data_IF_099091344373
#
_entry.id   IF_099091344373
#
_cell.length_a   1.000
_cell.length_b   1.000
_cell.length_c   1.000
_cell.angle_alpha   90.00
_cell.angle_beta   90.00
_cell.angle_gamma   90.00
#
_symmetry.space_group_name_H-M   'P 1'
#
loop_
_entity.id
_entity.type
_entity.pdbx_description
1 polymer ?
#
# COMPACT_ATOMS: atom_id res chain seq x y z
N UNK A 1 24.93 48.51 25.92
CA UNK A 1 24.77 47.65 26.47
C UNK A 1 23.18 46.69 26.79
N UNK A 2 23.55 45.31 26.64
CA UNK A 2 22.66 44.47 26.54
C UNK A 2 21.91 44.43 28.17
N UNK A 3 20.40 44.19 28.10
CA UNK A 3 20.03 42.75 29.27
C UNK A 3 19.37 41.82 28.64
N UNK A 4 19.60 40.67 28.30
CA UNK A 4 18.54 39.26 27.85
C UNK A 4 17.98 39.28 29.34
N UNK A 5 16.87 38.85 29.32
CA UNK A 5 16.88 38.12 30.65
C UNK A 5 16.65 36.86 30.51
N UNK A 6 17.22 36.41 31.81
CA UNK A 6 17.66 34.75 31.99
C UNK A 6 16.39 33.77 31.52
N UNK A 7 16.53 33.17 30.86
CA UNK A 7 15.23 31.96 30.70
C UNK A 7 15.41 30.86 31.56
N UNK A 8 14.37 30.62 32.47
CA UNK A 8 14.64 29.76 33.74
C UNK A 8 14.27 28.64 33.66
N UNK A 9 15.05 27.57 33.50
CA UNK A 9 15.78 26.10 32.56
C UNK A 9 14.56 25.48 34.04
N UNK A 10 14.50 25.64 35.14
CA UNK A 10 13.85 24.59 35.86
C UNK A 10 12.21 23.81 35.98
N UNK A 11 11.93 24.03 34.49
CA UNK A 11 10.66 23.96 34.05
C UNK A 11 10.65 22.66 32.98
N UNK A 12 11.45 22.09 33.44
CA UNK A 12 11.45 20.76 32.10
C UNK A 12 11.86 19.04 33.52
N UNK A 13 10.63 18.54 33.24
CA UNK A 13 10.80 17.72 34.88
C UNK A 13 11.90 16.45 33.44
N UNK A 14 12.95 16.52 33.82
CA UNK A 14 13.26 15.48 33.21
C UNK A 14 14.94 15.11 34.39
N UNK A 15 14.92 14.34 35.09
CA UNK A 15 16.02 13.72 35.91
C UNK A 15 15.67 13.91 37.24
N UNK A 16 14.84 13.16 38.29
CA UNK A 16 15.63 12.73 38.96
C UNK A 16 14.39 11.60 39.78
N UNK A 17 14.66 10.71 39.78
CA UNK A 17 14.70 9.82 40.54
C UNK A 17 15.32 8.16 40.44
N UNK A 18 16.45 8.25 41.37
CA UNK A 18 17.26 7.23 41.03
C UNK A 18 16.77 6.14 42.05
N UNK A 19 15.77 5.12 42.37
CA UNK A 19 15.58 4.03 43.31
C UNK A 19 15.19 2.59 42.66
N UNK A 20 16.06 1.71 42.73
CA UNK A 20 16.14 0.15 43.10
C UNK A 20 16.17 -0.39 42.06
N UNK A 21 17.26 -1.32 41.67
CA UNK A 21 17.18 -2.54 40.89
C UNK A 21 16.42 -3.57 41.43
N UNK A 22 15.35 -3.88 40.49
CA UNK A 22 13.74 -4.81 40.91
C UNK A 22 14.59 -5.99 40.43
N UNK A 23 14.73 -7.46 40.91
CA UNK A 23 14.95 -8.71 40.28
C UNK A 23 14.75 -9.43 39.38
N UNK A 24 15.44 -10.21 38.54
CA UNK A 24 15.20 -10.52 37.20
C UNK A 24 14.21 -11.48 36.90
N UNK A 25 13.35 -11.96 37.78
CA UNK A 25 12.70 -13.53 37.66
C UNK A 25 11.10 -12.88 38.14
N UNK A 26 10.61 -11.63 37.91
CA UNK A 26 9.29 -12.13 37.92
C UNK A 26 8.54 -10.90 37.35
N UNK A 27 8.48 -10.88 35.49
CA UNK A 27 8.05 -9.94 34.46
C UNK A 27 6.86 -11.38 34.51
N UNK A 28 6.35 -11.67 34.19
CA UNK A 28 4.86 -12.09 33.73
C UNK A 28 4.52 -10.73 32.61
N UNK A 29 5.55 -11.64 31.33
CA UNK A 29 4.71 -10.92 29.92
C UNK A 29 3.05 -11.44 30.02
N UNK A 30 2.06 -10.75 30.54
CA UNK A 30 0.78 -10.79 30.19
C UNK A 30 0.83 -9.87 28.86
N UNK A 31 0.78 -10.42 27.12
CA UNK A 31 0.49 -9.38 26.62
C UNK A 31 -0.66 -8.85 26.79
N UNK A 32 -0.31 -7.46 26.79
CA UNK A 32 -1.32 -6.50 26.51
C UNK A 32 -2.83 -6.94 25.38
N UNK A 33 -3.51 -7.41 25.69
CA UNK A 33 -4.79 -7.85 24.64
C UNK A 33 -4.82 -6.59 23.73
N UNK A 34 -4.11 -6.23 23.00
CA UNK A 34 -4.98 -5.33 22.28
C UNK A 34 -6.23 -5.07 21.93
N UNK A 35 -6.76 -3.79 22.00
CA UNK A 35 -8.03 -3.55 21.52
C UNK A 35 -8.77 -4.21 20.36
N UNK A 36 -9.72 -4.97 20.27
CA UNK A 36 -9.93 -5.95 19.01
C UNK A 36 -9.49 -5.31 17.96
N UNK A 37 -8.89 -5.65 16.97
CA UNK A 37 -8.48 -5.00 15.69
C UNK A 37 -9.44 -4.18 14.85
N UNK A 38 -9.30 -3.34 14.83
CA UNK A 38 -10.26 -2.77 13.71
C UNK A 38 -10.55 -3.24 12.62
N UNK A 39 -10.85 -3.99 12.51
CA UNK A 39 -11.16 -5.17 10.97
C UNK A 39 -10.92 -4.79 9.90
N UNK A 40 -10.76 -3.23 9.57
CA UNK A 40 -10.51 -2.72 7.88
C UNK A 40 -10.16 -1.17 8.14
N UNK A 41 -8.54 -1.35 8.98
CA UNK A 41 -8.01 -0.29 8.66
C UNK A 41 -7.68 0.20 7.41
N UNK A 42 -8.15 1.51 6.69
CA UNK A 42 -7.83 2.39 5.53
C UNK A 42 -6.22 2.41 5.26
N UNK A 43 -5.64 2.97 6.35
CA UNK A 43 -4.41 3.80 5.79
C UNK A 43 -3.38 3.49 7.45
N UNK A 44 -2.23 2.74 7.26
CA UNK A 44 -1.11 2.39 8.49
C UNK A 44 0.60 2.80 7.98
N UNK A 45 0.68 3.82 8.70
CA UNK A 45 1.39 4.50 8.91
C UNK A 45 2.83 4.15 9.57
N UNK A 46 3.63 3.29 8.73
CA UNK A 46 5.10 3.08 9.33
C UNK A 46 5.96 3.87 9.28
N UNK A 47 7.51 3.48 9.47
CA UNK A 47 8.59 4.15 9.90
C UNK A 47 9.13 4.75 8.10
N UNK A 48 8.37 4.39 7.08
CA UNK A 48 8.82 4.34 5.48
C UNK A 48 8.02 5.12 4.81
N UNK A 49 7.06 5.05 5.50
CA UNK A 49 5.90 5.99 4.17
C UNK A 49 4.58 4.90 5.19
N UNK A 50 3.07 4.70 4.06
CA UNK A 50 1.97 4.85 4.61
C UNK A 50 1.51 3.36 3.69
N UNK A 51 0.76 2.36 4.23
CA UNK A 51 0.77 1.42 3.58
C UNK A 51 -1.08 1.61 3.30
N UNK A 52 -1.60 1.56 2.24
CA UNK A 52 -2.83 2.16 1.98
C UNK A 52 -4.04 0.72 1.91
N UNK A 53 -5.13 0.25 2.09
CA UNK A 53 -5.91 -0.53 2.46
C UNK A 53 -7.28 -0.85 1.68
N UNK A 54 -7.61 -1.47 0.18
CA UNK A 54 -9.05 -1.08 -0.25
C UNK A 54 -9.44 -2.85 0.22
N UNK A 55 -11.06 -2.88 0.03
CA UNK A 55 -11.60 -3.62 0.53
C UNK A 55 -12.29 -4.02 -0.52
N UNK A 56 -12.19 -4.77 -1.66
CA UNK A 56 -13.35 -4.84 -3.00
C UNK A 56 -14.39 -5.59 -2.17
N UNK A 57 -15.76 -5.43 -2.79
CA UNK A 57 -16.97 -6.09 -2.37
C UNK A 57 -16.50 -7.95 -2.96
N UNK A 58 -16.19 -8.25 -3.91
CA UNK A 58 -15.32 -9.11 -4.27
C UNK A 58 -14.51 -10.03 -3.71
N UNK A 59 -14.25 -9.71 -2.63
CA UNK A 59 -13.13 -10.64 -1.56
C UNK A 59 -11.88 -9.60 -1.64
N UNK A 60 -10.84 -10.60 -1.08
CA UNK A 60 -9.58 -10.07 -1.01
C UNK A 60 -9.05 -8.73 -0.70
N UNK A 61 -8.07 -8.15 -0.72
CA UNK A 61 -7.52 -7.02 -0.70
C UNK A 61 -6.51 -5.86 -1.48
N UNK A 62 -6.35 -5.24 -2.03
CA UNK A 62 -5.72 -4.22 -2.61
C UNK A 62 -4.87 -3.48 -1.45
N UNK A 63 -3.18 -3.85 -1.63
CA UNK A 63 -2.44 -3.33 -0.94
C UNK A 63 -1.57 -2.24 -1.82
N UNK A 64 -1.13 -0.31 -0.86
CA UNK A 64 -0.23 -0.18 -1.66
C UNK A 64 0.57 0.71 -0.87
N UNK A 65 1.77 0.98 -1.18
CA UNK A 65 2.62 1.80 -0.47
C UNK A 65 2.28 2.84 -1.22
N UNK A 66 2.11 3.83 -0.59
CA UNK A 66 1.70 5.15 -1.00
C UNK A 66 2.44 6.40 -0.76
N UNK A 67 2.94 6.83 -1.72
CA UNK A 67 3.65 7.94 -1.45
C UNK A 67 2.90 9.84 -1.53
N UNK A 68 3.31 10.12 -1.45
CA UNK A 68 2.50 11.87 -0.61
C UNK A 68 1.45 12.47 -2.22
N UNK A 69 2.12 11.86 -3.30
CA UNK A 69 1.12 12.13 -4.98
C UNK A 69 -0.09 10.97 -4.92
N UNK A 70 0.31 9.59 -4.13
CA UNK A 70 -1.00 8.72 -4.16
C UNK A 70 -2.17 9.09 -3.09
N UNK A 71 -1.13 9.33 -1.88
CA UNK A 71 -2.19 10.26 -0.78
C UNK A 71 -3.23 11.35 -1.45
N UNK A 72 -2.75 12.01 -2.34
CA UNK A 72 -3.57 12.89 -3.10
C UNK A 72 -4.32 12.66 -4.08
N UNK A 73 -4.11 11.34 -4.75
CA UNK A 73 -5.11 10.97 -5.95
C UNK A 73 -5.80 9.87 -5.47
N UNK A 74 -5.79 9.22 -4.03
CA UNK A 74 -6.88 8.46 -3.09
C UNK A 74 -7.77 9.08 -2.54
N UNK A 75 -7.53 10.84 -2.81
CA UNK A 75 -7.97 11.70 -1.66
C UNK A 75 -7.86 10.88 0.07
N UNK A 76 -7.41 11.00 0.61
CA UNK A 76 -6.46 10.58 2.08
C UNK A 76 -6.01 11.79 2.45
N UNK A 77 -6.26 11.82 4.09
CA UNK A 77 -5.66 12.08 4.89
C UNK A 77 -4.08 11.99 4.87
N UNK A 78 -2.67 12.79 4.97
CA UNK A 78 -1.22 12.46 5.08
C UNK A 78 -1.15 12.65 6.89
N UNK A 79 -1.98 13.00 7.66
CA UNK A 79 -1.64 13.08 9.14
C UNK A 79 -2.08 12.73 10.33
N UNK A 80 -3.03 11.39 10.03
CA UNK A 80 -4.10 10.74 10.89
C UNK A 80 -4.60 9.51 9.82
N UNK A 81 -4.83 8.33 10.40
CA UNK A 81 -5.22 7.19 10.08
C UNK A 81 -6.67 7.42 9.49
N UNK A 82 -7.23 6.55 8.28
CA UNK A 82 -8.65 6.33 7.98
C UNK A 82 -9.11 5.04 8.39
N UNK A 83 -10.28 4.87 8.35
CA UNK A 83 -10.90 3.89 8.42
C UNK A 83 -11.43 3.44 6.72
N UNK A 84 -11.83 2.23 6.86
CA UNK A 84 -12.97 1.97 5.95
C UNK A 84 -14.16 2.73 5.54
N UNK A 85 -14.72 2.47 4.34
CA UNK A 85 -15.73 2.94 4.62
C UNK A 85 -17.05 2.00 4.77
N UNK A 86 -17.81 1.87 5.62
CA UNK A 86 -19.31 1.03 5.99
C UNK A 86 -20.22 0.63 4.73
N UNK A 87 -20.29 1.61 3.97
CA UNK A 87 -20.67 0.94 2.46
C UNK A 87 -20.06 0.62 1.36
N UNK A 88 -20.16 -0.82 1.05
CA UNK A 88 -19.33 -1.47 0.42
C UNK A 88 -19.62 -0.43 -1.06
N UNK A 89 -20.27 0.11 -1.56
CA UNK A 89 -20.61 0.68 -3.10
C UNK A 89 -19.67 1.64 -3.04
N UNK A 90 -19.49 2.74 -2.06
CA UNK A 90 -18.44 3.43 -2.03
C UNK A 90 -16.86 2.76 -1.52
N UNK A 91 -16.91 1.39 -0.78
CA UNK A 91 -15.56 1.29 -0.74
C UNK A 91 -14.94 0.59 -2.29
N UNK A 92 -16.02 -0.19 -3.13
CA UNK A 92 -15.40 -0.38 -4.46
C UNK A 92 -15.10 0.89 -5.47
N UNK A 93 -15.97 1.62 -5.33
CA UNK A 93 -15.54 3.21 -5.60
C UNK A 93 -14.05 3.50 -5.29
N UNK A 94 -13.71 3.52 -4.07
CA UNK A 94 -12.27 3.48 -3.51
C UNK A 94 -11.42 2.11 -4.33
N UNK A 95 -11.89 1.22 -4.09
CA UNK A 95 -11.15 0.22 -4.54
C UNK A 95 -10.43 0.31 -5.94
N UNK A 96 -11.56 1.00 -6.83
CA UNK A 96 -11.29 0.96 -8.05
C UNK A 96 -9.86 2.64 -8.42
N UNK A 97 -10.20 3.63 -7.26
CA UNK A 97 -9.32 4.55 -7.23
C UNK A 97 -7.93 3.67 -6.93
N UNK A 98 -7.38 2.65 -5.96
CA UNK A 98 -6.54 2.31 -5.87
C UNK A 98 -6.09 1.22 -7.10
N UNK A 99 -6.73 0.44 -7.90
CA UNK A 99 -6.30 -0.07 -8.81
C UNK A 99 -5.79 1.22 -10.09
N UNK A 100 -6.42 2.29 -10.19
CA UNK A 100 -6.02 3.60 -11.11
C UNK A 100 -4.38 3.81 -10.29
N UNK A 101 -4.03 4.09 -9.17
CA UNK A 101 -3.22 3.96 -8.58
C UNK A 101 -1.70 2.95 -8.53
N UNK A 102 -2.12 1.92 -8.92
CA UNK A 102 -1.39 0.96 -9.28
C UNK A 102 -0.92 -0.49 -8.24
N UNK A 103 -2.52 -0.67 -7.28
CA UNK A 103 -2.58 -1.10 -5.96
C UNK A 103 -2.49 -2.88 -6.64
N UNK A 104 -1.84 -3.65 -5.66
CA UNK A 104 -1.60 -4.80 -5.91
C UNK A 104 -3.14 -5.34 -5.71
N UNK A 105 -3.11 -6.50 -5.66
CA UNK A 105 -4.34 -7.33 -5.23
C UNK A 105 -4.19 -8.89 -4.48
N UNK A 106 -4.71 -9.12 -3.45
CA UNK A 106 -4.18 -9.59 -2.68
C UNK A 106 -5.20 -10.65 -1.82
N UNK A 107 -5.18 -12.18 -2.15
CA UNK A 107 -6.01 -12.82 -1.34
C UNK A 107 -6.63 -12.47 -0.33
N UNK A 108 -5.61 -12.11 0.60
CA UNK A 108 -5.68 -11.50 2.10
C UNK A 108 -4.51 -10.58 2.44
N UNK A 109 -4.61 -9.65 3.87
CA UNK A 109 -3.94 -9.35 3.99
C UNK A 109 -2.35 -10.11 4.85
N UNK A 110 -2.83 -11.76 5.12
CA UNK A 110 -1.61 -12.51 5.73
C UNK A 110 -0.87 -12.94 4.28
N UNK A 111 -1.72 -13.29 3.56
CA UNK A 111 -0.85 -13.89 2.18
C UNK A 111 -0.18 -12.86 1.71
N UNK A 112 -0.25 -11.37 1.59
CA UNK A 112 0.48 -10.37 1.43
C UNK A 112 2.05 -10.69 2.93
N UNK A 113 1.67 -10.09 3.94
CA UNK A 113 2.34 -10.82 4.96
C UNK A 113 3.22 -11.70 4.95
N UNK A 114 3.04 -12.95 4.35
CA UNK A 114 3.69 -14.30 4.81
C UNK A 114 4.53 -14.59 3.11
N UNK A 115 4.38 -13.64 2.02
CA UNK A 115 4.98 -13.03 1.13
C UNK A 115 6.13 -12.03 1.71
N UNK A 116 6.22 -10.95 2.23
CA UNK A 116 6.94 -9.84 2.26
C UNK A 116 7.89 -10.90 4.02
N UNK A 117 7.97 -11.80 4.55
CA UNK A 117 8.46 -13.03 5.71
C UNK A 117 8.63 -13.78 4.67
N UNK A 118 8.63 -14.28 3.52
CA UNK A 118 9.52 -15.46 2.96
C UNK A 118 8.86 -16.74 3.24
N UNK A 119 7.43 -16.60 4.09
CA UNK A 119 6.52 -18.09 4.51
C UNK A 119 6.27 -18.55 3.25
N UNK A 120 5.59 -17.31 2.31
CA UNK A 120 5.05 -17.83 0.89
C UNK A 120 5.99 -17.53 -0.22
N UNK A 121 5.70 -18.09 -1.57
CA UNK A 121 6.42 -17.49 -2.72
C UNK A 121 5.85 -16.49 -2.96
N UNK A 122 5.59 -15.62 -4.10
CA UNK A 122 5.45 -14.53 -4.69
C UNK A 122 4.72 -14.85 -5.76
N UNK A 123 3.43 -14.81 -5.90
CA UNK A 123 3.24 -15.52 -7.50
C UNK A 123 3.75 -14.48 -9.10
N UNK A 124 4.18 -15.00 -10.09
CA UNK A 124 4.15 -13.94 -10.85
C UNK A 124 2.92 -12.51 -11.56
N UNK A 125 1.60 -12.69 -10.91
CA UNK A 125 0.55 -11.28 -10.97
C UNK A 125 0.78 -10.82 -10.10
N UNK A 126 1.77 -11.04 -8.34
CA UNK A 126 1.59 -10.51 -7.77
C UNK A 126 3.29 -9.93 -7.56
N UNK A 127 3.67 -10.54 -8.60
CA UNK A 127 5.29 -9.58 -8.57
C UNK A 127 5.29 -8.71 -9.74
N UNK A 128 4.05 -8.37 -10.90
CA UNK A 128 4.17 -7.44 -11.52
C UNK A 128 4.26 -6.03 -10.60
N UNK A 129 5.30 -5.18 -11.05
CA UNK A 129 4.67 -3.33 -10.85
C UNK A 129 4.53 -2.67 -12.03
N UNK A 130 2.88 -2.09 -11.59
CA UNK A 130 2.27 -1.68 -12.70
C UNK A 130 2.30 -0.36 -12.12
N UNK A 131 2.77 0.75 -12.70
CA UNK A 131 2.24 2.23 -12.10
C UNK A 131 1.58 2.81 -13.50
N UNK A 132 0.88 4.00 -13.17
CA UNK A 132 -0.03 4.60 -13.50
C UNK A 132 -0.09 6.10 -13.69
N UNK A 133 -0.06 6.76 -14.55
CA UNK A 133 -0.25 8.27 -15.02
C UNK A 133 -1.00 8.68 -15.65
N UNK A 134 -1.77 9.40 -14.72
CA UNK A 134 -3.34 9.89 -15.75
C UNK A 134 -3.03 11.50 -15.74
N UNK A 135 -2.72 11.80 -17.29
CA UNK A 135 -2.76 13.56 -17.67
C UNK A 135 -3.90 13.99 -16.97
N UNK A 136 -3.51 15.10 -17.16
CA UNK A 136 -4.42 16.23 -16.61
C UNK A 136 -5.54 16.72 -17.57
N UNK A 137 -5.78 16.99 -18.67
CA UNK A 137 -6.28 16.78 -20.20
C UNK A 137 -7.64 15.53 -20.11
N UNK A 138 -7.29 14.65 -19.42
CA UNK A 138 -7.94 13.29 -18.96
C UNK A 138 -8.25 12.11 -19.92
N UNK A 139 -7.60 12.62 -21.15
CA UNK A 139 -7.25 11.54 -22.13
C UNK A 139 -6.13 10.52 -22.19
N UNK A 140 -6.49 9.47 -22.02
CA UNK A 140 -5.63 7.82 -21.87
C UNK A 140 -5.31 7.65 -20.35
N UNK A 141 -3.97 7.30 -20.56
CA UNK A 141 -3.43 6.75 -19.23
C UNK A 141 -2.29 6.19 -19.80
N UNK A 142 -0.81 6.73 -19.36
CA UNK A 142 0.61 6.58 -19.50
C UNK A 142 0.47 5.15 -18.45
N UNK A 143 1.57 4.04 -18.91
CA UNK A 143 1.37 2.68 -18.02
C UNK A 143 2.64 2.65 -18.57
N UNK A 144 3.49 2.15 -16.74
CA UNK A 144 4.67 1.64 -17.19
C UNK A 144 5.05 -0.08 -16.20
N UNK A 145 5.16 -0.94 -16.96
CA UNK A 145 5.25 -2.43 -16.77
C UNK A 145 6.28 -3.27 -16.49
N UNK A 146 6.80 -3.57 -15.10
CA UNK A 146 7.90 -4.57 -15.12
C UNK A 146 7.18 -5.82 -14.49
N UNK A 147 7.85 -6.95 -15.16
CA UNK A 147 7.56 -8.09 -14.16
C UNK A 147 7.60 -8.26 -12.96
N UNK A 148 8.75 -7.70 -11.98
CA UNK A 148 8.77 -7.54 -11.14
C UNK A 148 9.70 -6.56 -10.34
N UNK A 149 9.67 -6.33 -9.13
CA UNK A 149 10.46 -5.38 -8.32
C UNK A 149 11.65 -5.58 -8.58
N UNK A 150 12.07 -6.85 -8.95
CA UNK A 150 13.77 -6.95 -9.07
C UNK A 150 14.63 -6.80 -10.77
N UNK A 151 13.52 -6.40 -11.63
CA UNK A 151 13.79 -5.15 -12.89
C UNK A 151 13.64 -3.94 -12.44
N UNK A 152 13.46 -3.41 -11.62
CA UNK A 152 13.20 -1.79 -11.44
C UNK A 152 14.73 -1.05 -11.74
N UNK A 153 14.72 -0.31 -12.34
CA UNK A 153 16.35 0.68 -12.00
C UNK A 153 16.79 0.87 -10.94
N UNK A 154 17.88 1.29 -10.40
CA UNK A 154 18.33 1.26 -8.89
C UNK A 154 17.78 2.73 -8.52
N UNK A 155 17.27 3.97 -9.71
CA UNK A 155 16.97 4.98 -9.16
C UNK A 155 15.59 5.26 -9.35
N UNK A 156 14.42 4.22 -8.90
CA UNK A 156 13.12 3.67 -9.56
C UNK A 156 12.28 4.98 -8.50
N UNK A 157 13.29 4.87 -7.62
CA UNK A 157 12.48 5.67 -6.13
C UNK A 157 12.10 6.94 -6.61
N UNK A 158 12.86 7.68 -7.59
CA UNK A 158 12.31 8.81 -7.58
C UNK A 158 11.38 9.31 -8.22
N UNK A 159 10.44 8.30 -8.64
CA UNK A 159 8.96 8.43 -8.83
C UNK A 159 7.97 8.76 -7.72
N UNK A 160 8.75 8.13 -6.39
CA UNK A 160 8.06 9.02 -5.18
C UNK A 160 7.79 10.28 -4.66
N UNK A 161 9.05 10.91 -5.47
CA UNK A 161 9.55 12.67 -5.53
C UNK A 161 8.57 13.41 -6.34
N UNK A 162 7.98 12.43 -7.38
CA UNK A 162 6.84 13.64 -7.97
C UNK A 162 5.71 14.07 -7.44
N UNK A 163 5.68 15.51 -7.23
CA UNK A 163 4.68 16.29 -6.74
C UNK A 163 3.33 16.70 -7.59
N UNK A 164 3.45 15.86 -8.52
CA UNK A 164 1.73 16.07 -9.41
C UNK A 164 2.10 14.91 -10.77
N UNK A 165 0.85 14.59 -11.31
CA UNK A 165 0.63 13.50 -12.11
C UNK A 165 2.02 13.77 -13.21
N UNK A 166 1.82 15.23 -13.62
CA UNK A 166 2.74 15.32 -15.01
C UNK A 166 4.07 15.01 -15.02
N UNK A 167 4.63 15.84 -13.64
CA UNK A 167 6.50 15.39 -13.41
C UNK A 167 6.50 13.57 -13.35
N UNK A 168 4.94 12.82 -12.70
CA UNK A 168 5.60 11.09 -12.54
C UNK A 168 5.21 10.55 -14.10
N UNK A 169 4.74 10.95 -14.96
CA UNK A 169 4.45 10.90 -16.56
C UNK A 169 5.65 11.33 -17.33
N UNK A 170 6.32 12.30 -16.57
CA UNK A 170 7.33 12.69 -17.29
C UNK A 170 8.64 11.77 -16.84
N UNK A 171 9.09 11.37 -15.42
CA UNK A 171 9.70 10.22 -15.04
C UNK A 171 9.42 8.64 -15.77
N UNK A 172 7.85 8.51 -15.77
CA UNK A 172 7.43 7.29 -16.37
C UNK A 172 8.06 6.86 -17.31
N UNK A 173 7.93 8.26 -18.58
CA UNK A 173 8.44 8.46 -19.86
C UNK A 173 10.24 8.00 -20.00
N UNK A 174 10.91 8.36 -19.06
CA UNK A 174 12.46 8.00 -18.79
C UNK A 174 12.67 6.33 -18.46
N UNK A 175 11.43 5.93 -17.86
CA UNK A 175 11.67 4.42 -17.83
C UNK A 175 10.63 3.30 -19.11
N UNK A 176 10.35 4.10 -19.88
CA UNK A 176 9.94 3.05 -20.83
C UNK A 176 8.56 3.27 -20.86
N UNK A 177 7.39 4.21 -19.83
CA UNK A 177 6.37 4.19 -19.96
C UNK A 177 5.64 3.71 -21.49
N UNK A 178 4.53 3.37 -21.74
CA UNK A 178 3.52 3.31 -22.74
C UNK A 178 2.41 4.40 -22.99
N UNK A 179 1.87 4.91 -23.82
CA UNK A 179 0.53 5.74 -23.71
C UNK A 179 -0.38 5.22 -24.36
N UNK A 180 -1.67 4.91 -23.93
CA UNK A 180 -2.90 4.27 -24.61
C UNK A 180 -3.59 5.36 -24.33
N UNK A 181 -4.14 5.88 -25.46
CA UNK A 181 -5.05 6.63 -25.59
C UNK A 181 -7.23 6.12 -25.05
N UNK A 182 -7.32 4.87 -25.10
CA UNK A 182 -8.61 4.25 -24.77
C UNK A 182 -8.37 3.24 -23.11
N UNK A 183 -8.59 3.86 -22.42
CA UNK A 183 -8.19 2.97 -21.05
C UNK A 183 -8.81 1.94 -20.89
N UNK A 184 -9.76 1.35 -21.84
CA UNK A 184 -10.11 0.09 -21.50
C UNK A 184 -9.46 -0.75 -22.49
N UNK A 185 -8.61 -0.33 -23.13
CA UNK A 185 -7.42 -1.48 -23.51
C UNK A 185 -6.36 -1.81 -22.56
N UNK A 186 -6.60 -1.46 -21.43
CA UNK A 186 -5.36 -1.43 -19.88
C UNK A 186 -5.76 -2.65 -19.29
N UNK A 187 -5.80 -4.13 -19.90
CA UNK A 187 -6.22 -5.24 -19.72
C UNK A 187 -5.99 -5.56 -17.83
N UNK A 188 -4.96 -4.76 -17.15
CA UNK A 188 -5.00 -4.94 -15.73
C UNK A 188 -5.33 -4.09 -15.26
N UNK A 189 -6.37 -2.71 -15.82
CA UNK A 189 -7.32 -1.83 -14.75
C UNK A 189 -8.70 -2.66 -14.74
N UNK A 190 -8.94 -3.62 -15.89
CA UNK A 190 -9.94 -4.20 -15.59
C UNK A 190 -10.10 -5.16 -14.47
N UNK A 191 -11.14 -5.40 -13.69
CA UNK A 191 -11.52 -5.98 -12.45
C UNK A 191 -11.78 -7.91 -12.99
N UNK A 192 -10.35 -8.11 -12.68
CA UNK A 192 -9.91 -9.81 -12.16
C UNK A 192 -11.20 -10.19 -11.74
N UNK A 193 -11.85 -9.87 -12.36
CA UNK A 193 -13.07 -11.44 -11.51
C UNK A 193 -12.40 -12.79 -11.93
N UNK A 194 -11.69 -13.52 -11.13
CA UNK A 194 -10.68 -14.26 -10.79
C UNK A 194 -11.53 -15.51 -12.09
N UNK A 195 -11.08 -15.07 -12.82
CA UNK A 195 -11.99 -16.61 -14.38
C UNK A 195 -11.48 -17.30 -13.51
N UNK A 196 -12.31 -18.64 -13.05
CA UNK A 196 -11.85 -20.04 -12.61
C UNK A 196 -10.95 -20.82 -13.93
N UNK A 197 -10.01 -20.88 -13.29
CA UNK A 197 -8.53 -21.75 -14.03
C UNK A 197 -9.77 -23.18 -14.14
N UNK A 198 -10.38 -23.67 -15.42
CA UNK A 198 -10.90 -25.23 -15.65
C UNK A 198 -9.63 -25.78 -15.02
N UNK A 199 -9.51 -25.97 -14.20
CA UNK A 199 -8.49 -27.24 -14.01
C UNK A 199 -10.06 -28.72 -14.57
N UNK A 200 -9.23 -29.01 -16.02
CA UNK A 200 -9.99 -29.83 -16.86
C UNK A 200 -9.65 -31.29 -16.37
N UNK A 201 -11.25 -31.76 -15.83
CA UNK A 201 -11.61 -32.66 -15.13
C UNK A 201 -11.32 -33.82 -16.07
N UNK A 202 -10.33 -34.29 -15.88
CA UNK A 202 -9.93 -35.44 -16.80
C UNK A 202 -10.59 -36.69 -15.97
N UNK A 203 -12.05 -36.87 -16.47
CA UNK A 203 -12.75 -38.31 -16.56
C UNK A 203 -11.60 -39.25 -16.85
N UNK A 204 -11.30 -39.93 -15.63
CA UNK A 204 -10.79 -40.99 -15.75
C UNK A 204 -12.07 -42.24 -15.55
N UNK A 205 -12.06 -42.54 -16.58
CA UNK A 205 -12.93 -43.95 -17.18
C UNK A 205 -12.03 -45.21 -16.46
N UNK A 206 -12.53 -45.89 -15.52
CA UNK A 206 -12.30 -47.23 -14.89
C UNK A 206 -13.16 -47.95 -15.79
N UNK A 207 -12.70 -49.05 -16.46
CA UNK A 207 -13.76 -50.40 -16.33
C UNK A 207 -14.10 -51.13 -16.44
N UNK A 208 -14.87 -51.12 -16.38
CA UNK A 208 -15.50 -53.14 -15.69
C UNK A 208 -17.02 -53.25 -16.95
#
# INVERSE_FOLDING_TARGET
MARLLPINVDRFPIFHQRTVMDDPQDRDFSCPTDPPLSTTERTVFGTLGCTVYGYPSTGGVLIEEADLLDMRFLPLPRSHVSQRSPSADEEDRFCNLMRRAGATFWPSKQDWFDVQVGLREITEEEEKVMVYGWPADGVGVWVLRFRSARQLPSDFGRMGFAMNMEEKIQIMREYGATFVEDVTQVEELHDHVLRPTRLGMGICEEEF
#
